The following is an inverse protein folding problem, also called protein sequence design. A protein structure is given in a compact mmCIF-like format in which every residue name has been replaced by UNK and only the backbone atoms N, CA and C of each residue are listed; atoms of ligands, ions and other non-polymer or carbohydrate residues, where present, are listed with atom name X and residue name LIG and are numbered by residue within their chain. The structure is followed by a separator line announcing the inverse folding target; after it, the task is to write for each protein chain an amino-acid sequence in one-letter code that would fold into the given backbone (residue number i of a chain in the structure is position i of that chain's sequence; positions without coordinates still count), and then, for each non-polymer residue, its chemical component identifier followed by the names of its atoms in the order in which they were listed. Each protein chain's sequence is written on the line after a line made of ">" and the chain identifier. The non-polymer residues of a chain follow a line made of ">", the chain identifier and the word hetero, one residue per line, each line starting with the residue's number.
data_IF_096708277326
#
_entry.id   IF_096708277326
#
_cell.length_a   1.000
_cell.length_b   1.000
_cell.length_c   1.000
_cell.angle_alpha   90.00
_cell.angle_beta   90.00
_cell.angle_gamma   90.00
#
_symmetry.space_group_name_H-M   'P 1'
#
loop_
_entity.id
_entity.type
_entity.pdbx_description
1 polymer ?
#
# COMPACT_ATOMS: atom_id res chain seq x y z
N UNK A 1 121.37 23.88 -32.30
CA UNK A 1 120.23 23.78 -31.16
C UNK A 1 119.51 25.23 -30.41
N UNK A 2 119.11 26.26 -30.98
CA UNK A 2 118.36 27.57 -30.50
C UNK A 2 117.44 27.50 -31.45
N UNK A 3 116.97 26.46 -32.46
CA UNK A 3 115.58 27.23 -33.21
C UNK A 3 114.21 26.56 -32.99
N UNK A 4 114.33 25.15 -31.63
CA UNK A 4 113.26 24.62 -30.82
C UNK A 4 112.38 25.08 -30.26
N UNK A 5 113.48 26.30 -29.22
CA UNK A 5 113.01 26.64 -28.05
C UNK A 5 111.89 28.02 -28.72
N UNK A 6 112.17 28.62 -29.69
CA UNK A 6 111.39 29.95 -30.12
C UNK A 6 110.36 29.53 -30.86
N UNK A 7 109.87 28.23 -31.29
CA UNK A 7 108.48 27.49 -31.95
C UNK A 7 108.03 27.41 -30.38
N UNK A 8 108.24 27.20 -29.46
CA UNK A 8 107.24 26.92 -28.43
C UNK A 8 106.64 28.17 -27.78
N UNK A 9 107.44 28.88 -27.87
CA UNK A 9 107.51 30.10 -26.95
C UNK A 9 105.60 30.79 -27.61
N UNK A 10 106.36 30.75 -29.04
CA UNK A 10 105.76 31.38 -30.18
C UNK A 10 104.66 30.61 -30.07
N UNK A 11 103.98 29.18 -29.90
CA UNK A 11 103.00 28.56 -30.21
C UNK A 11 102.55 28.52 -28.30
N UNK A 12 103.00 29.14 -27.55
CA UNK A 12 102.42 29.33 -26.14
C UNK A 12 101.85 31.15 -26.23
N UNK A 13 102.45 31.61 -26.67
CA UNK A 13 101.90 33.14 -26.96
C UNK A 13 100.92 33.11 -28.16
N UNK A 14 100.29 32.43 -28.90
CA UNK A 14 99.73 31.85 -29.92
C UNK A 14 98.31 32.01 -29.08
N UNK A 15 98.73 31.03 -28.18
CA UNK A 15 97.36 29.99 -27.59
C UNK A 15 97.14 31.57 -26.53
N UNK A 16 97.64 32.29 -25.98
CA UNK A 16 97.82 32.70 -24.50
C UNK A 16 96.64 34.02 -25.98
N UNK A 17 96.91 34.68 -26.95
CA UNK A 17 96.22 35.59 -27.48
C UNK A 17 95.17 35.05 -27.87
N UNK A 18 95.26 33.73 -28.47
CA UNK A 18 93.59 33.21 -28.87
C UNK A 18 92.93 33.03 -27.37
N UNK A 19 93.17 32.74 -26.08
CA UNK A 19 92.51 32.60 -25.32
C UNK A 19 91.83 34.04 -24.57
N UNK A 20 92.93 35.10 -24.77
CA UNK A 20 92.43 36.25 -24.77
C UNK A 20 91.48 37.02 -25.44
N UNK A 21 91.86 36.96 -26.66
CA UNK A 21 90.66 36.98 -27.68
C UNK A 21 89.31 36.70 -27.49
N UNK A 22 89.16 35.30 -27.51
CA UNK A 22 87.95 34.34 -26.91
C UNK A 22 86.85 35.31 -25.46
N UNK A 23 88.16 35.47 -24.73
CA UNK A 23 87.70 36.00 -23.24
C UNK A 23 86.99 37.51 -23.73
N UNK A 24 87.44 38.26 -24.81
CA UNK A 24 86.72 39.53 -25.10
C UNK A 24 85.40 39.31 -25.98
N UNK A 25 85.58 38.29 -26.87
CA UNK A 25 84.20 37.99 -27.55
C UNK A 25 83.46 37.70 -26.67
N UNK A 26 83.63 36.72 -25.84
CA UNK A 26 82.60 36.59 -24.67
C UNK A 26 82.11 37.71 -23.95
N UNK A 27 82.92 38.45 -23.26
CA UNK A 27 82.42 39.83 -22.91
C UNK A 27 81.60 40.82 -23.75
N UNK A 28 81.59 40.75 -25.40
CA UNK A 28 81.23 41.57 -26.27
C UNK A 28 79.37 40.89 -26.29
N UNK A 29 78.50 41.43 -26.24
CA UNK A 29 77.01 41.47 -26.35
C UNK A 29 76.50 40.89 -27.14
N UNK A 30 76.66 41.83 -28.54
CA UNK A 30 76.39 41.66 -29.99
C UNK A 30 77.10 40.56 -30.49
N UNK A 31 78.23 39.73 -30.19
CA UNK A 31 78.70 38.45 -30.42
C UNK A 31 78.32 37.00 -30.00
N UNK A 32 77.51 37.72 -28.43
CA UNK A 32 76.48 36.35 -27.78
C UNK A 32 75.54 36.35 -28.30
N UNK A 33 74.59 37.29 -28.62
CA UNK A 33 73.79 37.62 -29.11
C UNK A 33 73.59 36.87 -30.66
N UNK A 34 74.75 36.95 -31.50
CA UNK A 34 74.75 36.56 -33.00
C UNK A 34 75.14 35.06 -32.64
N UNK A 35 76.04 34.39 -31.66
CA UNK A 35 76.24 32.94 -31.42
C UNK A 35 74.77 32.37 -31.03
N UNK A 36 74.13 33.43 -30.27
CA UNK A 36 72.78 32.48 -29.81
C UNK A 36 71.84 32.07 -30.51
N UNK A 37 71.95 32.96 -31.90
CA UNK A 37 71.29 33.14 -33.01
C UNK A 37 71.07 31.69 -33.85
N UNK A 38 72.76 31.62 -34.12
CA UNK A 38 73.37 30.62 -34.98
C UNK A 38 72.91 29.26 -33.88
N UNK A 39 73.21 29.26 -32.79
CA UNK A 39 72.60 27.82 -31.96
C UNK A 39 71.43 27.76 -32.18
N UNK A 40 70.57 29.05 -32.11
CA UNK A 40 69.13 28.69 -32.04
C UNK A 40 68.76 28.12 -33.46
N UNK A 41 69.46 28.17 -34.78
CA UNK A 41 68.96 28.16 -35.78
C UNK A 41 69.63 26.32 -36.31
N UNK A 42 70.73 26.29 -35.63
CA UNK A 42 71.20 24.85 -35.78
C UNK A 42 70.83 23.88 -34.79
N UNK A 43 69.75 24.12 -33.42
CA UNK A 43 68.49 23.52 -32.69
C UNK A 43 67.65 23.58 -33.80
N UNK A 44 67.35 24.47 -34.28
CA UNK A 44 65.76 24.39 -35.11
C UNK A 44 66.17 23.07 -36.81
N UNK A 45 67.05 22.98 -36.84
CA UNK A 45 67.55 22.21 -38.58
C UNK A 45 67.88 20.99 -37.31
N UNK A 46 68.25 20.56 -36.77
CA UNK A 46 68.29 19.63 -35.86
C UNK A 46 67.03 19.08 -35.36
N UNK A 47 66.04 19.80 -35.02
CA UNK A 47 64.68 19.34 -34.22
C UNK A 47 63.62 18.95 -35.50
N UNK A 48 64.62 18.85 -37.03
CA UNK A 48 63.77 18.33 -38.47
C UNK A 48 64.13 16.92 -38.49
N UNK A 49 65.32 16.55 -38.31
CA UNK A 49 65.91 15.58 -37.71
C UNK A 49 65.40 14.58 -37.28
N UNK A 50 64.82 12.92 -37.61
CA UNK A 50 64.19 12.09 -36.72
C UNK A 50 64.87 11.39 -35.74
N UNK A 51 66.28 11.43 -35.87
CA UNK A 51 67.19 10.67 -35.18
C UNK A 51 67.56 11.54 -33.86
N UNK A 52 67.39 12.66 -34.07
CA UNK A 52 67.74 13.56 -32.97
C UNK A 52 66.73 13.99 -32.13
N UNK A 53 65.08 13.93 -32.72
CA UNK A 53 63.83 13.79 -32.11
C UNK A 53 63.75 12.59 -31.02
N UNK A 54 64.29 11.29 -31.40
CA UNK A 54 64.10 10.10 -31.19
C UNK A 54 65.09 10.09 -29.84
N UNK A 55 65.82 10.36 -29.57
CA UNK A 55 67.07 10.87 -28.41
C UNK A 55 66.47 12.21 -27.79
N UNK A 56 66.20 13.37 -28.58
CA UNK A 56 65.47 14.16 -27.38
C UNK A 56 64.29 13.43 -26.32
N UNK A 57 63.31 13.08 -27.10
CA UNK A 57 62.24 12.21 -26.51
C UNK A 57 62.50 10.83 -25.31
N UNK A 58 63.81 10.39 -26.13
CA UNK A 58 64.45 9.47 -24.74
C UNK A 58 64.85 10.36 -23.59
N UNK A 59 66.02 11.10 -23.58
CA UNK A 59 65.91 11.98 -22.57
C UNK A 59 65.33 12.71 -21.96
N UNK A 60 64.28 13.23 -22.36
CA UNK A 60 63.03 14.04 -21.69
C UNK A 60 62.12 12.90 -20.86
N UNK A 61 61.72 11.86 -21.52
CA UNK A 61 61.75 10.19 -21.07
C UNK A 61 61.89 9.68 -19.81
N UNK A 62 63.48 9.98 -19.49
CA UNK A 62 64.22 9.49 -18.83
C UNK A 62 64.69 10.84 -17.56
N UNK A 63 63.87 12.09 -17.88
CA UNK A 63 64.00 13.32 -16.83
C UNK A 63 62.86 13.17 -16.11
N UNK A 64 61.41 12.95 -17.60
CA UNK A 64 60.22 12.81 -16.45
C UNK A 64 60.38 11.13 -15.70
N UNK A 65 60.89 10.37 -15.98
CA UNK A 65 61.59 9.36 -14.86
C UNK A 65 61.98 9.67 -13.17
N UNK A 66 63.06 10.18 -13.73
CA UNK A 66 63.67 11.24 -12.59
C UNK A 66 62.68 11.66 -11.48
N UNK A 67 62.01 12.53 -12.30
CA UNK A 67 60.99 14.03 -11.78
C UNK A 67 59.79 12.81 -10.85
N UNK A 68 59.53 11.84 -11.37
CA UNK A 68 58.69 11.00 -10.69
C UNK A 68 58.97 10.13 -10.33
N UNK A 69 60.24 10.27 -9.73
CA UNK A 69 60.60 9.59 -7.99
C UNK A 69 60.81 10.03 -7.46
N UNK A 70 60.75 11.81 -7.79
CA UNK A 70 60.96 12.69 -6.17
C UNK A 70 59.51 12.61 -5.82
N UNK A 71 59.53 12.80 -4.14
CA UNK A 71 58.53 12.42 -3.55
C UNK A 71 57.75 13.95 -3.49
N UNK A 72 58.86 15.28 -3.39
CA UNK A 72 57.68 16.55 -3.37
C UNK A 72 56.98 16.65 -4.49
N UNK A 73 57.68 16.01 -5.88
CA UNK A 73 56.93 15.74 -6.74
C UNK A 73 55.87 14.91 -6.89
N UNK A 74 56.25 13.42 -6.62
CA UNK A 74 54.36 12.96 -6.58
C UNK A 74 53.59 13.74 -5.19
N UNK A 75 53.97 14.41 -4.26
CA UNK A 75 52.98 15.28 -3.04
C UNK A 75 52.30 16.13 -3.91
N UNK A 76 52.53 16.87 -4.75
CA UNK A 76 51.93 17.91 -5.61
C UNK A 76 51.31 17.57 -6.91
N UNK A 77 51.69 16.21 -7.47
CA UNK A 77 51.11 15.67 -8.38
C UNK A 77 50.01 14.99 -7.87
N UNK A 78 50.13 14.39 -6.75
CA UNK A 78 48.76 13.90 -6.24
C UNK A 78 47.72 14.79 -5.70
N UNK A 79 48.10 15.94 -5.13
CA UNK A 79 47.34 16.70 -4.80
C UNK A 79 46.33 17.85 -6.08
N UNK A 80 47.43 18.20 -7.31
CA UNK A 80 46.23 18.32 -8.32
C UNK A 80 45.38 17.33 -9.16
N UNK A 81 46.02 16.20 -8.49
CA UNK A 81 45.13 15.65 -9.56
C UNK A 81 43.70 15.10 -8.12
N UNK A 82 44.04 15.16 -6.91
CA UNK A 82 43.01 15.14 -6.15
C UNK A 82 41.92 16.46 -6.44
N UNK A 83 42.13 17.74 -6.44
CA UNK A 83 41.76 18.89 -7.15
C UNK A 83 41.36 18.70 -8.24
N UNK A 84 41.84 18.29 -9.26
CA UNK A 84 41.29 17.44 -10.89
C UNK A 84 40.04 16.97 -10.03
N UNK A 85 40.04 15.73 -9.19
CA UNK A 85 38.79 15.40 -9.05
C UNK A 85 37.93 15.78 -8.50
N UNK A 86 38.77 16.73 -7.89
CA UNK A 86 36.97 17.08 -6.98
C UNK A 86 36.12 18.21 -7.97
N UNK A 87 37.24 18.72 -8.76
CA UNK A 87 36.23 20.06 -9.49
C UNK A 87 35.57 18.81 -10.74
N UNK A 88 35.61 17.63 -10.89
CA UNK A 88 34.99 17.02 -11.85
C UNK A 88 34.09 16.01 -11.27
N UNK A 89 34.05 15.63 -9.49
CA UNK A 89 32.97 15.46 -9.08
C UNK A 89 31.76 16.44 -8.72
N UNK A 90 31.95 17.90 -8.89
CA UNK A 90 31.45 18.85 -8.62
C UNK A 90 30.36 19.08 -9.84
N UNK A 91 31.12 18.74 -11.03
CA UNK A 91 30.53 18.42 -12.39
C UNK A 91 29.06 17.72 -12.08
N UNK A 92 27.21 18.20 -12.91
CA UNK A 92 26.54 17.32 -12.56
C UNK A 92 26.32 16.15 -13.68
N UNK A 93 26.70 16.20 -15.00
CA UNK A 93 27.09 15.40 -16.08
C UNK A 93 27.40 13.89 -15.61
N UNK A 94 28.72 14.75 -15.08
CA UNK A 94 29.76 13.28 -14.01
C UNK A 94 29.26 12.56 -13.33
N UNK A 95 28.21 13.28 -12.03
CA UNK A 95 27.24 12.64 -11.21
C UNK A 95 26.36 12.05 -11.41
N UNK A 96 25.41 12.41 -12.87
CA UNK A 96 24.98 11.57 -13.02
C UNK A 96 25.34 10.38 -13.90
N UNK A 97 26.17 10.17 -14.71
CA UNK A 97 27.33 9.64 -15.47
C UNK A 97 27.44 8.40 -14.33
N UNK A 98 28.04 8.56 -13.44
CA UNK A 98 28.54 7.83 -12.38
C UNK A 98 27.30 7.14 -11.41
N UNK A 99 26.40 8.01 -11.27
CA UNK A 99 25.24 7.55 -10.63
C UNK A 99 24.60 6.55 -11.47
N UNK A 100 24.25 6.42 -12.97
CA UNK A 100 23.85 5.37 -13.62
C UNK A 100 24.91 4.12 -13.87
N UNK A 101 26.07 4.28 -13.67
CA UNK A 101 27.32 3.37 -13.76
C UNK A 101 26.86 2.25 -12.38
N UNK A 102 26.73 3.44 -10.95
CA UNK A 102 26.61 2.60 -9.93
C UNK A 102 25.44 1.90 -9.97
N UNK A 103 24.39 2.15 -10.38
CA UNK A 103 23.04 1.43 -10.49
C UNK A 103 22.71 0.20 -11.79
N UNK A 104 23.72 0.53 -12.79
CA UNK A 104 23.98 -0.85 -13.50
C UNK A 104 24.40 -1.92 -12.92
N UNK A 105 25.59 -1.19 -12.12
CA UNK A 105 26.13 -2.14 -11.45
C UNK A 105 25.38 -2.89 -10.29
N UNK A 106 24.34 -1.68 -9.45
CA UNK A 106 23.63 -2.90 -8.43
C UNK A 106 22.68 -3.30 -9.22
N UNK A 107 22.24 -3.22 -10.28
CA UNK A 107 21.00 -4.23 -11.13
C UNK A 107 21.96 -5.47 -12.04
N UNK A 108 22.87 -5.22 -11.76
CA UNK A 108 23.97 -6.17 -12.29
C UNK A 108 23.94 -7.96 -10.95
N UNK A 109 24.46 -7.10 -10.01
CA UNK A 109 24.63 -7.53 -8.38
C UNK A 109 23.60 -8.05 -7.84
N UNK A 110 22.11 -7.46 -8.14
CA UNK A 110 20.37 -7.83 -7.79
C UNK A 110 20.40 -9.25 -8.86
N UNK A 111 21.15 -9.28 -10.12
CA UNK A 111 20.72 -10.68 -10.74
C UNK A 111 21.20 -11.69 -10.09
N UNK A 112 22.63 -11.61 -9.37
CA UNK A 112 23.03 -12.69 -8.23
C UNK A 112 22.15 -13.12 -7.76
N UNK A 113 22.10 -15.29 -7.48
CA UNK A 113 21.22 -15.26 -6.66
C UNK A 113 22.12 -15.53 -4.81
N UNK A 114 23.49 -15.52 -5.25
CA UNK A 114 24.13 -15.53 -3.96
C UNK A 114 23.46 -13.88 -3.06
N UNK A 115 23.88 -13.22 -3.37
CA UNK A 115 23.32 -12.11 -3.53
C UNK A 115 22.27 -11.69 -3.31
N UNK A 116 21.06 -12.13 -3.89
CA UNK A 116 19.73 -12.24 -3.03
C UNK A 116 19.87 -13.10 -1.87
N UNK A 117 19.90 -14.37 -1.70
CA UNK A 117 19.67 -14.53 -0.27
C UNK A 117 20.28 -14.49 0.61
N UNK A 118 21.56 -13.79 0.41
CA UNK A 118 22.22 -12.88 1.42
C UNK A 118 21.25 -11.45 2.20
N UNK A 119 20.68 -10.42 0.87
CA UNK A 119 20.02 -9.52 1.17
C UNK A 119 18.75 -10.20 1.73
N UNK A 120 17.93 -10.91 0.95
CA UNK A 120 16.53 -11.60 2.16
C UNK A 120 17.07 -12.08 3.53
N UNK A 121 18.29 -12.64 3.63
CA UNK A 121 18.67 -12.70 4.79
C UNK A 121 18.84 -11.65 6.14
N UNK A 122 19.89 -10.42 5.58
CA UNK A 122 19.21 -9.58 6.09
C UNK A 122 18.25 -8.38 6.34
N UNK A 123 17.42 -8.84 5.55
CA UNK A 123 15.88 -8.22 5.15
C UNK A 123 15.43 -8.75 6.51
N UNK A 124 15.30 -10.39 6.64
CA UNK A 124 14.55 -11.02 7.44
C UNK A 124 15.14 -10.81 8.80
N UNK A 125 16.48 -10.89 9.61
CA UNK A 125 16.67 -10.46 10.21
C UNK A 125 16.60 -8.77 11.26
N UNK A 126 16.83 -7.97 9.60
CA UNK A 126 16.24 -6.53 10.47
C UNK A 126 14.60 -6.97 10.73
N UNK A 127 14.07 -7.05 10.17
CA UNK A 127 12.08 -7.46 10.53
C UNK A 127 12.25 -8.11 11.99
N UNK A 128 13.20 -9.62 12.06
CA UNK A 128 13.10 -9.96 13.37
C UNK A 128 13.41 -8.78 14.63
N UNK A 129 14.31 -8.08 14.17
CA UNK A 129 14.53 -7.19 15.21
C UNK A 129 13.87 -6.15 15.32
N UNK A 130 12.78 -5.43 14.05
CA UNK A 130 11.68 -4.44 14.61
C UNK A 130 10.72 -5.13 14.93
N UNK A 131 10.42 -6.57 14.97
CA UNK A 131 9.28 -7.13 15.62
C UNK A 131 9.54 -7.72 16.93
N UNK A 132 10.69 -7.02 17.70
CA UNK A 132 10.70 -7.22 19.02
C UNK A 132 10.17 -5.89 19.76
N UNK A 133 9.92 -4.85 18.82
CA UNK A 133 9.41 -3.57 18.81
C UNK A 133 7.64 -3.27 19.63
N UNK A 134 7.10 -3.41 20.51
CA UNK A 134 6.08 -3.57 20.91
C UNK A 134 4.89 -2.75 19.67
N UNK A 135 5.44 -1.65 19.28
CA UNK A 135 4.99 -0.16 18.70
C UNK A 135 4.73 -1.19 17.28
N UNK A 136 5.60 -1.36 16.63
CA UNK A 136 5.98 -1.97 15.43
C UNK A 136 5.40 -3.33 15.26
N UNK A 137 4.79 -4.12 15.99
CA UNK A 137 4.19 -5.20 16.37
C UNK A 137 3.02 -5.14 15.75
N UNK A 138 2.54 -3.83 16.98
CA UNK A 138 0.65 -3.67 16.36
C UNK A 138 0.42 -2.45 15.96
N UNK A 139 1.13 -2.39 14.79
CA UNK A 139 0.97 -1.36 13.80
C UNK A 139 1.31 -2.30 12.20
N UNK A 140 1.91 -3.64 12.35
CA UNK A 140 2.13 -4.51 11.76
C UNK A 140 0.60 -5.11 11.63
N UNK A 141 0.38 -5.57 13.21
CA UNK A 141 -1.47 -6.25 13.41
C UNK A 141 -2.26 -5.30 12.54
N UNK A 142 -2.42 -3.95 12.92
CA UNK A 142 -3.40 -3.23 12.04
C UNK A 142 -3.33 -3.24 10.69
N UNK A 143 -2.27 -3.59 9.82
CA UNK A 143 -2.37 -3.42 8.40
C UNK A 143 -2.90 -4.77 8.20
N UNK A 144 -2.26 -5.72 8.47
CA UNK A 144 -2.75 -7.15 8.27
C UNK A 144 -4.04 -7.51 8.29
N UNK A 145 -4.79 -6.72 9.83
CA UNK A 145 -6.15 -6.34 9.52
C UNK A 145 -6.95 -6.01 8.59
N UNK A 146 -6.66 -4.92 8.42
CA UNK A 146 -7.08 -4.21 7.18
C UNK A 146 -7.13 -4.30 5.58
N UNK A 147 -5.69 -5.36 5.75
CA UNK A 147 -5.49 -6.45 4.26
C UNK A 147 -6.57 -7.57 4.37
N UNK A 148 -6.68 -7.58 5.28
CA UNK A 148 -7.65 -9.07 5.44
C UNK A 148 -9.23 -8.65 5.55
N UNK A 149 -9.58 -6.93 6.01
CA UNK A 149 -10.81 -6.50 5.69
C UNK A 149 -10.96 -6.16 4.17
N UNK A 150 -10.23 -5.45 3.35
CA UNK A 150 -10.24 -5.50 1.79
C UNK A 150 -10.54 -6.79 1.26
N UNK A 151 -9.37 -7.76 1.34
CA UNK A 151 -9.87 -9.22 1.10
C UNK A 151 -11.68 -9.56 1.17
N UNK A 152 -11.74 -9.56 2.31
CA UNK A 152 -13.08 -9.92 2.60
C UNK A 152 -14.45 -8.99 1.88
N UNK A 153 -13.85 -8.29 1.36
CA UNK A 153 -15.13 -7.04 0.76
C UNK A 153 -14.75 -7.73 -0.84
N UNK A 154 -13.84 -8.46 -1.42
CA UNK A 154 -13.85 -9.16 -2.67
C UNK A 154 -14.48 -10.30 -2.56
N UNK A 155 -15.57 -10.14 -3.63
CA UNK A 155 -16.80 -10.93 -3.81
C UNK A 155 -16.34 -13.19 -4.38
N UNK A 156 -15.00 -12.89 -5.36
CA UNK A 156 -14.40 -13.59 -5.83
C UNK A 156 -13.45 -14.52 -4.15
N UNK A 157 -12.77 -14.01 -3.00
CA UNK A 157 -11.87 -14.48 -2.58
C UNK A 157 -13.36 -14.67 -1.34
N UNK A 158 -14.55 -14.26 -1.32
CA UNK A 158 -15.69 -14.70 -0.41
C UNK A 158 -16.39 -16.03 -1.16
N UNK A 159 -16.25 -16.47 -2.18
CA UNK A 159 -16.91 -17.12 -2.59
C UNK A 159 -16.05 -18.63 -2.54
N UNK A 160 -14.69 -18.34 -3.07
CA UNK A 160 -13.47 -19.51 -2.49
C UNK A 160 -13.42 -19.29 -1.10
N UNK A 161 -13.04 -18.87 -0.36
CA UNK A 161 -13.39 -18.84 1.20
C UNK A 161 -14.36 -19.65 1.89
N UNK A 162 -15.66 -19.72 1.31
CA UNK A 162 -17.05 -20.43 1.45
C UNK A 162 -16.76 -21.51 0.88
N UNK A 163 -16.23 -22.43 -0.17
CA UNK A 163 -15.82 -23.42 -0.95
C UNK A 163 -14.99 -24.29 0.01
N UNK A 164 -13.55 -23.54 0.64
CA UNK A 164 -12.59 -23.86 1.43
C UNK A 164 -13.50 -24.68 2.69
N UNK A 165 -14.01 -23.42 3.53
CA UNK A 165 -14.65 -24.15 4.76
C UNK A 165 -15.79 -25.13 4.31
N UNK A 166 -16.48 -25.18 3.03
CA UNK A 166 -17.59 -26.01 3.00
C UNK A 166 -16.74 -27.77 2.78
N UNK A 167 -15.47 -27.89 2.30
CA UNK A 167 -14.94 -28.78 2.03
C UNK A 167 -14.15 -29.34 3.51
N UNK A 168 -13.74 -28.13 4.34
CA UNK A 168 -12.78 -28.60 5.64
C UNK A 168 -14.31 -29.02 6.09
N UNK A 169 -15.27 -28.70 6.35
CA UNK A 169 -16.54 -29.32 6.76
C UNK A 169 -16.86 -30.52 6.65
N UNK A 170 -16.80 -30.78 5.09
CA UNK A 170 -16.87 -31.68 4.82
C UNK A 170 -15.92 -32.73 5.39
N UNK A 171 -14.93 -32.62 5.24
CA UNK A 171 -14.01 -33.35 5.65
C UNK A 171 -13.90 -33.65 7.03
N UNK A 172 -14.13 -32.49 7.83
CA UNK A 172 -14.42 -32.86 9.46
C UNK A 172 -15.83 -34.09 9.33
N UNK A 173 -16.60 -34.01 8.79
CA UNK A 173 -17.75 -34.53 8.97
C UNK A 173 -17.53 -36.33 8.59
N UNK A 174 -16.09 -36.28 8.13
CA UNK A 174 -15.66 -37.86 7.74
C UNK A 174 -15.92 -38.20 9.40
N UNK A 175 -15.14 -37.84 10.44
CA UNK A 175 -14.92 -38.22 11.82
C UNK A 175 -16.41 -37.96 12.73
N UNK A 176 -16.32 -39.28 13.69
CA UNK A 176 -17.50 -39.79 14.10
C UNK A 176 -18.15 -38.66 15.42
N UNK A 177 -16.98 -38.16 16.08
CA UNK A 177 -16.68 -37.43 17.04
C UNK A 177 -17.16 -36.26 16.84
N UNK A 178 -16.75 -35.96 16.02
CA UNK A 178 -17.37 -34.18 15.17
C UNK A 178 -18.68 -34.43 14.98
N UNK A 179 -19.15 -35.67 14.14
CA UNK A 179 -20.49 -35.66 14.14
C UNK A 179 -21.49 -35.42 15.47
N UNK A 180 -21.14 -36.13 16.59
CA UNK A 180 -22.16 -36.54 17.57
C UNK A 180 -21.59 -34.86 18.01
N UNK A 181 -20.50 -34.21 18.48
CA UNK A 181 -20.28 -32.83 19.01
C UNK A 181 -21.16 -31.83 18.11
N UNK A 182 -21.56 -31.74 16.99
CA UNK A 182 -22.09 -30.80 16.06
C UNK A 182 -23.92 -31.48 16.12
N UNK A 183 -23.97 -32.30 16.50
CA UNK A 183 -25.54 -33.10 16.60
C UNK A 183 -25.87 -32.37 18.02
N UNK A 184 -25.22 -32.33 19.12
CA UNK A 184 -25.52 -31.69 20.82
C UNK A 184 -24.99 -30.55 21.00
N UNK A 185 -24.25 -29.94 19.83
CA UNK A 185 -24.20 -27.94 19.73
C UNK A 185 -25.76 -27.53 19.33
N UNK A 186 -25.95 -28.03 18.00
CA UNK A 186 -27.42 -28.11 17.22
C UNK A 186 -28.57 -28.27 18.32
N UNK A 187 -28.12 -29.37 19.06
CA UNK A 187 -29.32 -29.51 19.82
C UNK A 187 -29.65 -28.26 21.23
N UNK A 188 -28.19 -28.33 21.92
CA UNK A 188 -28.38 -27.05 22.87
C UNK A 188 -28.56 -25.46 21.65
N UNK A 189 -28.55 -25.57 20.66
CA UNK A 189 -28.80 -23.95 20.14
C UNK A 189 -30.45 -24.08 20.25
N UNK A 190 -31.16 -25.41 19.31
CA UNK A 190 -32.77 -25.50 19.13
C UNK A 190 -33.36 -25.08 20.88
N UNK A 191 -32.60 -26.07 21.58
CA UNK A 191 -33.07 -25.73 23.06
C UNK A 191 -33.31 -24.14 23.49
N UNK A 192 -31.86 -23.24 23.58
CA UNK A 192 -31.86 -22.11 23.80
C UNK A 192 -32.58 -21.35 23.06
N UNK A 193 -33.16 -21.69 21.96
CA UNK A 193 -33.87 -20.66 20.96
C UNK A 193 -35.48 -21.18 21.50
N UNK A 194 -35.58 -22.00 22.19
CA UNK A 194 -37.26 -22.29 22.48
C UNK A 194 -37.35 -22.07 23.88
N UNK A 195 -36.17 -21.55 24.96
CA UNK A 195 -36.51 -21.65 26.25
C UNK A 195 -35.97 -19.99 26.44
N UNK A 196 -36.02 -19.10 25.15
CA UNK A 196 -35.83 -17.66 24.86
C UNK A 196 -37.23 -16.90 24.17
N UNK A 197 -37.83 -18.03 23.27
CA UNK A 197 -38.82 -17.94 23.04
C UNK A 197 -40.33 -18.16 24.42
N UNK A 198 -39.53 -18.96 24.57
CA UNK A 198 -40.69 -19.02 25.92
C UNK A 198 -40.68 -18.29 27.43
N UNK A 199 -39.87 -17.65 27.50
CA UNK A 199 -39.59 -16.68 28.52
C UNK A 199 -40.07 -15.20 27.67
N UNK A 200 -39.95 -14.92 26.42
CA UNK A 200 -40.51 -13.99 25.80
C UNK A 200 -41.87 -14.14 25.30
N UNK A 201 -42.73 -15.33 25.40
CA UNK A 201 -44.36 -15.39 25.99
C UNK A 201 -44.49 -14.83 27.18
N UNK A 202 -43.33 -15.79 27.93
CA UNK A 202 -44.09 -15.87 29.51
C UNK A 202 -43.91 -14.24 30.27
N UNK A 203 -43.48 -13.26 29.90
CA UNK A 203 -43.11 -11.83 30.16
C UNK A 203 -44.02 -11.49 29.66
N UNK A 204 -44.32 -11.85 28.16
CA UNK A 204 -45.85 -10.88 27.61
C UNK A 204 -46.76 -11.67 28.04
N UNK A 205 -47.41 -12.94 28.49
CA UNK A 205 -48.59 -13.20 29.40
C UNK A 205 -48.49 -12.55 30.87
N UNK A 206 -47.15 -12.42 31.61
CA UNK A 206 -47.21 -11.58 33.22
C UNK A 206 -47.50 -10.09 32.92
N UNK A 207 -47.30 -9.52 31.89
CA UNK A 207 -47.78 -8.24 31.49
C UNK A 207 -48.69 -8.08 31.38
N UNK A 208 -49.87 -8.91 30.24
CA UNK A 208 -51.06 -8.90 30.01
C UNK A 208 -51.93 -9.29 30.95
N UNK A 209 -51.52 -9.68 32.56
CA UNK A 209 -52.00 -10.25 33.48
C UNK A 209 -51.99 -9.72 34.57
N UNK A 210 -50.76 -8.69 34.34
CA UNK A 210 -50.93 -6.97 35.48
C UNK A 210 -51.70 -6.37 34.98
N UNK A 211 -51.82 -6.13 33.19
CA UNK A 211 -52.89 -5.12 32.44
C UNK A 211 -54.53 -5.09 33.51
N UNK A 212 -54.72 -6.44 33.08
CA UNK A 212 -56.31 -7.22 33.63
C UNK A 212 -56.56 -6.87 35.62
N UNK A 213 -55.54 -7.54 36.02
CA UNK A 213 -55.78 -7.32 37.93
C UNK A 213 -55.72 -5.62 38.03
N UNK A 214 -55.14 -4.40 37.31
CA UNK A 214 -55.28 -3.08 37.46
C UNK A 214 -55.84 -2.75 36.30
N UNK A 215 -57.00 -3.54 35.94
CA UNK A 215 -57.76 -3.04 34.86
C UNK A 215 -58.87 -2.23 35.64
N UNK A 216 -59.33 -1.05 34.91
CA UNK A 216 -60.26 -0.23 35.70
C UNK A 216 -61.84 -1.26 36.33
N UNK A 217 -61.95 -0.39 38.16
CA UNK A 217 -62.72 -1.02 38.89
C UNK A 217 -63.99 -0.95 38.74
N UNK A 218 -64.29 0.15 38.22
CA UNK A 218 -65.45 0.99 38.19
C UNK A 218 -66.17 1.38 36.76
N UNK A 219 -67.55 1.08 36.52
CA UNK A 219 -67.76 1.51 35.15
C UNK A 219 -68.90 3.11 35.73
N UNK A 220 -67.96 4.00 34.98
CA UNK A 220 -68.84 5.61 34.95
C UNK A 220 -70.12 5.20 34.79
N UNK A 221 -71.08 5.81 35.36
CA UNK A 221 -72.32 6.04 35.03
C UNK A 221 -73.21 6.96 34.28
N UNK A 222 -72.23 8.22 34.21
CA UNK A 222 -72.64 9.50 33.12
C UNK A 222 -71.90 9.12 32.06
N UNK A 223 -71.03 8.13 31.49
CA UNK A 223 -71.13 8.31 30.25
C UNK A 223 -69.92 6.56 29.54
N UNK A 224 -70.40 5.82 30.55
CA UNK A 224 -70.11 4.62 30.18
C UNK A 224 -68.88 4.38 30.03
N UNK A 225 -67.71 5.00 30.55
CA UNK A 225 -66.23 5.05 30.51
C UNK A 225 -65.58 3.96 31.59
N UNK A 226 -65.27 3.00 31.63
CA UNK A 226 -63.69 1.92 32.78
C UNK A 226 -62.64 2.87 33.27
N UNK A 227 -63.34 3.09 34.84
CA UNK A 227 -62.26 4.01 35.40
C UNK A 227 -61.42 2.96 36.35
N UNK A 228 -60.73 3.78 37.04
CA UNK A 228 -59.49 2.95 38.78
C UNK A 228 -59.95 4.25 39.00
N UNK A 229 -59.76 3.16 40.25
CA UNK A 229 -60.12 3.82 42.17
C UNK A 229 -59.73 5.66 42.04
N UNK A 230 -60.41 6.35 42.25
CA UNK A 230 -59.86 7.50 42.95
C UNK A 230 -59.42 7.76 44.60
N UNK A 231 -58.09 7.64 44.40
CA UNK A 231 -57.44 8.37 45.66
C UNK A 231 -57.53 9.53 45.48
N UNK A 232 -58.38 9.81 46.67
CA UNK A 232 -58.79 11.57 46.40
C UNK A 232 -57.95 12.72 47.26
N UNK A 233 -56.88 13.46 46.87
CA UNK A 233 -57.56 14.63 47.13
C UNK A 233 -56.75 15.62 46.15
N UNK A 234 -57.75 16.70 45.81
CA UNK A 234 -57.27 17.79 45.17
C UNK A 234 -57.04 17.79 43.55
N UNK A 235 -57.91 17.55 42.50
CA UNK A 235 -58.12 18.70 41.73
C UNK A 235 -59.68 18.45 41.19
N UNK A 236 -60.14 20.01 41.41
CA UNK A 236 -61.40 20.19 40.18
C UNK A 236 -62.08 19.69 39.35
N UNK A 237 -63.23 19.50 39.31
CA UNK A 237 -63.30 19.29 38.14
C UNK A 237 -63.55 19.95 36.71
N UNK A 238 -62.95 18.83 36.13
CA UNK A 238 -63.29 19.73 34.42
C UNK A 238 -63.91 18.10 33.76
N UNK A 239 -65.09 18.61 33.75
CA UNK A 239 -65.99 17.51 33.10
C UNK A 239 -66.29 18.60 31.41
N UNK A 240 -64.97 18.85 30.62
CA UNK A 240 -64.71 19.06 29.25
C UNK A 240 -63.39 18.45 28.67
N UNK A 241 -64.30 18.07 27.98
CA UNK A 241 -63.43 17.34 26.48
C UNK A 241 -63.22 16.28 26.54
N UNK A 242 -63.74 15.06 27.04
CA UNK A 242 -63.47 13.81 26.43
C UNK A 242 -63.99 13.90 25.00
N UNK A 243 -63.26 13.06 23.90
CA UNK A 243 -63.94 12.62 22.83
C UNK A 243 -64.60 11.63 22.82
N UNK A 244 -66.35 12.37 21.86
CA UNK A 244 -66.98 11.35 21.63
C UNK A 244 -65.87 9.92 21.21
N UNK A 245 -66.42 8.77 21.69
CA UNK A 245 -65.75 7.76 21.09
C UNK A 245 -65.11 7.42 19.82
N UNK A 246 -63.89 8.07 19.22
CA UNK A 246 -63.38 7.47 17.88
C UNK A 246 -63.80 5.76 17.77
N UNK A 247 -65.29 5.45 17.28
CA UNK A 247 -65.39 4.33 16.38
C UNK A 247 -64.21 5.09 14.84
N UNK A 248 -63.25 4.63 15.49
CA UNK A 248 -62.37 4.52 14.00
C UNK A 248 -61.52 5.24 13.42
N UNK A 249 -60.77 6.32 14.20
CA UNK A 249 -59.71 7.01 14.47
C UNK A 249 -58.46 7.04 15.64
N UNK A 250 -57.63 6.31 14.77
CA UNK A 250 -56.32 6.52 14.25
C UNK A 250 -55.73 7.51 15.70
N UNK A 251 -54.90 6.12 16.31
CA UNK A 251 -53.68 6.97 17.10
C UNK A 251 -52.65 7.01 15.98
N UNK A 252 -52.35 8.92 15.76
CA UNK A 252 -51.28 9.36 14.94
C UNK A 252 -50.83 9.48 16.10
N UNK A 253 -48.90 8.83 16.52
CA UNK A 253 -48.18 8.98 17.16
C UNK A 253 -47.59 10.15 16.26
N UNK A 254 -47.45 11.09 16.96
CA UNK A 254 -46.27 12.12 16.24
C UNK A 254 -44.95 11.49 15.81
N UNK A 255 -43.91 11.38 14.79
CA UNK A 255 -43.30 11.01 14.54
C UNK A 255 -42.38 11.79 15.23
N UNK A 256 -41.46 11.37 15.81
CA UNK A 256 -40.17 12.01 16.07
C UNK A 256 -38.59 10.52 15.89
N UNK A 257 -37.79 10.78 15.20
CA UNK A 257 -37.22 9.52 14.66
C UNK A 257 -38.07 8.26 14.03
N UNK A 258 -37.47 8.38 12.15
CA UNK A 258 -37.94 7.45 11.36
C UNK A 258 -36.97 6.14 11.36
N UNK A 259 -38.33 5.12 11.26
CA UNK A 259 -37.63 4.42 9.94
C UNK A 259 -39.08 3.59 9.50
N UNK A 260 -39.31 3.64 8.54
CA UNK A 260 -40.20 3.14 7.27
C UNK A 260 -40.60 1.24 8.29
N UNK A 261 -41.46 1.42 8.51
CA UNK A 261 -42.73 0.35 8.48
C UNK A 261 -43.46 -0.19 9.49
N UNK A 262 -44.02 0.00 10.06
CA UNK A 262 -45.08 -0.16 11.08
C UNK A 262 -46.80 0.20 10.78
N UNK A 263 -47.14 -0.65 9.84
CA UNK A 263 -48.64 -0.80 9.53
C UNK A 263 -49.19 -1.63 10.91
N UNK A 264 -50.48 -1.37 11.60
CA UNK A 264 -50.72 -1.37 12.68
C UNK A 264 -51.50 -2.63 12.33
N UNK A 265 -51.03 -3.73 12.93
CA UNK A 265 -51.81 -5.29 13.36
C UNK A 265 -53.05 -5.09 13.71
N UNK A 266 -54.10 -5.43 12.99
CA UNK A 266 -55.10 -6.13 13.71
C UNK A 266 -55.53 -7.78 13.89
N UNK A 267 -56.50 -8.11 14.88
CA UNK A 267 -56.26 -9.65 15.32
C UNK A 267 -58.12 -10.22 15.19
N UNK A 268 -57.83 -10.76 14.34
CA UNK A 268 -59.66 -11.65 14.18
C UNK A 268 -58.81 -12.94 13.61
N UNK A 269 -60.27 -14.16 14.19
CA UNK A 269 -59.63 -15.18 14.30
C UNK A 269 -59.06 -15.96 12.83
N UNK A 270 -57.45 -16.33 12.47
CA UNK A 270 -57.08 -16.69 11.19
C UNK A 270 -55.67 -16.03 11.10
N UNK A 271 -55.01 -15.47 12.18
CA UNK A 271 -54.01 -14.33 13.21
C UNK A 271 -52.22 -14.60 13.45
N UNK A 272 -52.13 -13.96 12.00
CA UNK A 272 -50.41 -13.89 12.09
C UNK A 272 -49.88 -13.46 10.30
N UNK A 273 -50.89 -14.01 9.25
CA UNK A 273 -50.77 -14.38 8.06
C UNK A 273 -51.54 -12.68 7.55
N UNK A 274 -50.30 -11.78 7.45
CA UNK A 274 -51.20 -10.78 6.58
C UNK A 274 -51.17 -11.16 4.87
N UNK A 275 -52.87 -11.06 4.75
CA UNK A 275 -53.21 -11.57 3.27
C UNK A 275 -52.45 -10.59 2.40
N UNK A 276 -51.98 -11.39 1.10
CA UNK A 276 -51.18 -11.82 0.47
C UNK A 276 -51.63 -10.47 -0.90
N UNK A 277 -51.40 -9.64 -0.94
CA UNK A 277 -51.41 -8.57 -1.97
C UNK A 277 -52.61 -9.13 -3.37
N UNK A 278 -53.66 -9.15 -3.47
CA UNK A 278 -54.21 -9.66 -4.62
C UNK A 278 -52.99 -9.79 -5.90
N UNK A 279 -52.66 -8.85 -6.21
CA UNK A 279 -51.29 -8.76 -6.87
C UNK A 279 -50.08 -9.44 -6.96
N UNK A 280 -49.88 -10.33 -5.97
CA UNK A 280 -48.64 -10.94 -5.37
C UNK A 280 -48.84 -12.21 -5.08
N UNK A 281 -50.27 -12.95 -4.74
CA UNK A 281 -50.90 -13.90 -5.04
C UNK A 281 -50.98 -14.58 -5.95
N UNK A 282 -50.32 -15.58 -6.34
CA UNK A 282 -49.48 -16.68 -7.58
C UNK A 282 -50.82 -17.57 -7.80
N UNK A 283 -51.92 -17.60 -6.28
CA UNK A 283 -52.83 -18.50 -6.74
C UNK A 283 -54.30 -17.81 -6.51
N UNK A 284 -54.42 -16.16 -6.81
CA UNK A 284 -55.12 -15.38 -6.97
C UNK A 284 -56.47 -15.58 -7.70
N UNK A 285 -56.23 -15.91 -9.09
CA UNK A 285 -57.46 -16.67 -10.24
C UNK A 285 -57.76 -17.31 -9.73
N UNK A 286 -57.83 -18.39 -8.69
CA UNK A 286 -58.53 -19.75 -8.88
C UNK A 286 -58.79 -19.86 -7.36
N UNK A 287 -58.99 -18.88 -6.25
CA UNK A 287 -59.27 -18.32 -5.11
C UNK A 287 -60.90 -16.87 -5.54
N UNK A 288 -60.43 -16.26 -7.03
CA UNK A 288 -61.49 -15.07 -7.15
C UNK A 288 -62.79 -16.02 -8.13
N UNK A 289 -62.55 -17.16 -8.38
CA UNK A 289 -63.69 -17.33 -9.51
C UNK A 289 -64.66 -18.84 -9.13
N UNK A 290 -65.05 -19.08 -7.59
CA UNK A 290 -65.26 -20.71 -7.31
C UNK A 290 -65.91 -21.16 -8.02
N UNK A 291 -67.20 -21.09 -8.83
CA UNK A 291 -68.18 -21.62 -9.34
C UNK A 291 -67.20 -22.29 -10.53
N UNK A 292 -65.89 -21.63 -11.42
CA UNK A 292 -65.13 -22.26 -12.12
C UNK A 292 -63.87 -22.86 -11.69
N UNK A 293 -63.28 -22.82 -10.31
CA UNK A 293 -61.93 -23.60 -10.00
C UNK A 293 -61.74 -24.44 -8.48
N UNK A 294 -63.47 -23.97 -8.19
CA UNK A 294 -63.60 -24.54 -6.82
C UNK A 294 -62.68 -25.00 -5.83
N UNK A 295 -61.65 -23.71 -5.49
CA UNK A 295 -60.47 -24.07 -5.07
C UNK A 295 -59.02 -24.77 -5.52
N UNK A 296 -59.17 -25.53 -6.87
CA UNK A 296 -58.07 -25.80 -7.57
C UNK A 296 -56.99 -25.76 -8.44
N UNK A 297 -56.21 -26.05 -8.59
CA UNK A 297 -55.25 -25.53 -9.22
C UNK A 297 -55.54 -26.19 -10.67
N UNK A 298 -55.50 -25.33 -11.75
CA UNK A 298 -55.68 -26.50 -12.68
C UNK A 298 -53.83 -26.93 -13.55
N UNK A 299 -53.68 -28.15 -13.51
CA UNK A 299 -52.05 -28.05 -14.52
C UNK A 299 -52.48 -28.04 -15.45
N UNK A 300 -52.12 -26.62 -16.59
CA UNK A 300 -51.90 -26.83 -18.05
C UNK A 300 -50.84 -27.18 -18.50
N UNK A 301 -50.81 -28.33 -19.19
CA UNK A 301 -49.55 -28.65 -19.77
C UNK A 301 -48.68 -27.56 -20.49
N UNK A 302 -47.77 -27.79 -20.94
CA UNK A 302 -46.80 -26.01 -21.47
C UNK A 302 -46.60 -26.27 -23.05
N UNK A 303 -47.32 -27.03 -23.67
CA UNK A 303 -46.94 -27.42 -25.28
C UNK A 303 -48.42 -27.57 -25.57
N UNK A 304 -49.30 -27.27 -25.13
CA UNK A 304 -50.72 -27.64 -25.90
C UNK A 304 -51.69 -26.29 -26.21
N UNK A 305 -51.87 -26.26 -27.36
CA UNK A 305 -52.33 -24.92 -27.53
C UNK A 305 -53.79 -24.55 -27.46
N UNK A 306 -54.35 -24.26 -25.85
CA UNK A 306 -55.60 -23.64 -25.93
C UNK A 306 -56.23 -23.18 -26.12
N UNK A 307 -57.53 -23.66 -26.57
CA UNK A 307 -58.78 -22.65 -27.50
C UNK A 307 -59.96 -22.70 -27.05
N UNK A 308 -60.50 -21.68 -26.73
CA UNK A 308 -61.58 -21.51 -25.65
C UNK A 308 -62.77 -22.75 -26.10
N UNK A 309 -62.95 -23.61 -26.44
CA UNK A 309 -63.74 -24.37 -26.20
C UNK A 309 -63.79 -25.66 -25.01
N UNK A 310 -62.36 -25.67 -25.36
CA UNK A 310 -61.89 -26.81 -24.01
C UNK A 310 -61.91 -26.54 -22.68
N UNK A 311 -62.65 -25.32 -22.02
CA UNK A 311 -62.75 -24.95 -21.09
C UNK A 311 -64.01 -24.88 -19.93
N UNK A 312 -64.61 -25.39 -20.73
CA UNK A 312 -65.96 -25.87 -19.98
C UNK A 312 -66.01 -26.80 -18.84
#
# INVERSE_FOLDING_TARGET
>A
MRERRTDDEVRLLDNRRRANSHKIERRNNEFKTEENKRRAEALKIARQDDEFKTEDNKRRAEALKIERQDDEFKTEDNKRRAEAHKIERQDNEFKTEENKRRAEAHKIERQDDEFKTEENKRRAEALKIARQDKEFKTEENKRRAEAHKIERQDDEFKTEENKRRAEALKIARQDDEFKEEERRRNALRMHNSRDNYKSSFDGMKSNYESKIKEGPTHICSCCGGLCKDFDDEDKWNECDDKPVNPSTTETLLNDEIGDQNDIGIKFAPGENNRPISILMDLKVDELTFPKIYCGKQRKIKANVKLTYAKIA
#
